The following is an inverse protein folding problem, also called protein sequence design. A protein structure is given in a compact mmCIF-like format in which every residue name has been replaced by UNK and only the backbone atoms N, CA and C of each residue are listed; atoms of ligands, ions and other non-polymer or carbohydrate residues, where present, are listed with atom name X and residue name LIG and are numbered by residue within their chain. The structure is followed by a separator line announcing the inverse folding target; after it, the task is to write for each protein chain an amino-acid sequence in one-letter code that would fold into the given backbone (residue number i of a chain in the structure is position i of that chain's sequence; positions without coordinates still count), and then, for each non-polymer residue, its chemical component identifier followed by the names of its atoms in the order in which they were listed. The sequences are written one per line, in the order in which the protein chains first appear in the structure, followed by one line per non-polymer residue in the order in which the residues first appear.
data_IF_481158737484
#
_entry.id   IF_481158737484
#
_cell.length_a   1.000
_cell.length_b   1.000
_cell.length_c   1.000
_cell.angle_alpha   90.00
_cell.angle_beta   90.00
_cell.angle_gamma   90.00
#
_symmetry.space_group_name_H-M   'P 1'
#
loop_
_entity.id
_entity.type
_entity.pdbx_description
1 polymer ?
#
# COMPACT_ATOMS: atom_id res chain seq x y z
N UNK A 1 -13.72 -13.75 55.52
CA UNK A 1 -13.99 -14.62 54.58
C UNK A 1 -14.11 -13.69 53.11
N UNK A 2 -13.26 -13.23 51.88
CA UNK A 2 -13.00 -12.54 50.97
C UNK A 2 -11.94 -12.47 49.87
N UNK A 3 -10.91 -12.91 50.85
CA UNK A 3 -9.45 -12.42 49.81
C UNK A 3 -8.95 -13.38 48.81
N UNK A 4 -9.63 -14.70 49.05
CA UNK A 4 -9.24 -15.76 48.16
C UNK A 4 -9.60 -15.37 46.39
N UNK A 5 -10.91 -15.02 46.57
CA UNK A 5 -11.27 -14.64 45.12
C UNK A 5 -11.12 -13.68 44.55
N UNK A 6 -10.37 -13.17 45.10
CA UNK A 6 -10.05 -11.69 43.98
C UNK A 6 -9.08 -12.41 43.52
N UNK A 7 -7.69 -12.82 44.88
CA UNK A 7 -6.24 -13.11 44.02
C UNK A 7 -6.25 -13.93 42.98
N UNK A 8 -6.94 -15.16 42.67
CA UNK A 8 -7.32 -16.05 42.05
C UNK A 8 -7.74 -15.55 40.90
N UNK A 9 -8.97 -14.88 40.75
CA UNK A 9 -8.97 -13.90 39.85
C UNK A 9 -8.39 -13.41 38.80
N UNK A 10 -7.86 -12.44 39.89
CA UNK A 10 -6.52 -11.66 39.03
C UNK A 10 -4.87 -12.08 38.66
N UNK A 11 -5.46 -13.71 39.57
CA UNK A 11 -3.97 -14.78 38.82
C UNK A 11 -4.51 -15.27 37.65
N UNK A 12 -5.75 -15.54 37.39
CA UNK A 12 -6.39 -16.17 36.13
C UNK A 12 -5.98 -15.61 34.83
N UNK A 13 -6.65 -13.95 34.72
CA UNK A 13 -6.59 -13.00 34.46
C UNK A 13 -5.03 -12.45 33.44
N UNK A 14 -4.46 -13.21 34.54
CA UNK A 14 -2.79 -12.11 33.96
C UNK A 14 -2.28 -13.74 33.27
N UNK A 15 -2.80 -14.96 34.07
CA UNK A 15 -2.12 -16.18 32.97
C UNK A 15 -3.11 -16.02 32.05
N UNK A 16 -4.38 -15.52 31.87
CA UNK A 16 -5.11 -15.89 30.06
C UNK A 16 -4.20 -14.62 29.42
N UNK A 17 -4.22 -13.49 29.80
CA UNK A 17 -3.14 -12.34 29.26
C UNK A 17 -1.52 -12.98 28.94
N UNK A 18 -1.07 -13.69 29.50
CA UNK A 18 0.49 -14.41 29.45
C UNK A 18 0.18 -15.12 28.29
N UNK A 19 -0.76 -16.22 28.15
CA UNK A 19 -1.02 -17.05 27.38
C UNK A 19 -1.93 -16.55 25.91
N UNK A 20 -2.69 -15.46 26.06
CA UNK A 20 -3.51 -15.39 24.94
C UNK A 20 -2.59 -14.01 24.03
N UNK A 21 -1.34 -13.54 24.62
CA UNK A 21 -0.29 -13.03 23.61
C UNK A 21 0.01 -13.60 22.53
N UNK A 22 0.21 -13.75 21.60
CA UNK A 22 1.09 -14.72 20.60
C UNK A 22 2.04 -14.17 20.77
N UNK A 23 3.35 -15.20 21.30
CA UNK A 23 4.59 -14.76 21.19
C UNK A 23 5.19 -14.97 20.03
N UNK A 24 5.11 -13.54 19.65
CA UNK A 24 5.93 -13.21 18.22
C UNK A 24 7.37 -13.65 17.86
N UNK A 25 7.15 -15.11 17.01
CA UNK A 25 8.53 -15.45 16.94
C UNK A 25 9.71 -14.28 15.79
N UNK A 26 10.56 -13.74 16.48
CA UNK A 26 11.36 -12.80 15.48
C UNK A 26 11.83 -13.13 14.36
N UNK A 27 11.53 -14.54 13.75
CA UNK A 27 11.92 -15.13 12.60
C UNK A 27 11.18 -15.35 11.84
N UNK A 28 10.64 -14.25 10.74
CA UNK A 28 9.40 -14.45 9.71
C UNK A 28 9.07 -15.84 8.97
N UNK A 29 8.48 -16.90 9.64
CA UNK A 29 8.10 -17.93 8.99
C UNK A 29 6.52 -18.01 9.45
N UNK A 30 5.82 -17.56 8.92
CA UNK A 30 4.18 -17.40 8.77
C UNK A 30 3.69 -18.70 8.82
N UNK A 31 3.09 -19.09 9.92
CA UNK A 31 2.44 -20.62 10.43
C UNK A 31 1.00 -19.88 9.49
N UNK A 32 0.34 -20.98 8.85
CA UNK A 32 -0.49 -20.97 7.98
C UNK A 32 -1.85 -20.30 8.73
N UNK A 33 -2.08 -19.46 8.05
CA UNK A 33 -3.52 -18.51 8.63
C UNK A 33 -4.75 -18.91 8.65
N UNK A 34 -5.20 -19.19 9.55
CA UNK A 34 -6.66 -19.67 9.99
C UNK A 34 -7.49 -18.54 9.37
N UNK A 35 -8.25 -17.70 8.42
CA UNK A 35 -8.34 -16.93 7.62
C UNK A 35 -9.64 -16.16 8.63
N UNK A 36 -9.26 -14.81 8.58
CA UNK A 36 -9.44 -13.59 9.39
C UNK A 36 -10.95 -13.40 8.54
N UNK A 37 -11.63 -13.02 9.65
CA UNK A 37 -13.18 -11.90 8.62
C UNK A 37 -12.71 -10.46 8.04
N UNK A 38 -11.69 -10.09 8.23
CA UNK A 38 -11.20 -8.83 8.35
C UNK A 38 -9.77 -8.78 6.74
N UNK A 39 -10.10 -9.76 6.59
CA UNK A 39 -8.71 -10.19 5.18
C UNK A 39 -9.51 -8.99 3.91
N UNK A 40 -9.08 -8.48 3.29
CA UNK A 40 -9.49 -7.52 2.28
C UNK A 40 -9.96 -8.35 1.21
N UNK A 41 -10.93 -7.80 0.73
CA UNK A 41 -11.34 -8.58 -0.54
C UNK A 41 -10.80 -8.20 -2.08
N UNK A 42 -10.26 -6.98 -1.75
CA UNK A 42 -8.76 -6.33 -2.83
C UNK A 42 -7.52 -6.70 -2.17
N UNK A 43 -7.04 -7.73 -2.40
CA UNK A 43 -5.59 -8.07 -2.20
C UNK A 43 -4.58 -6.84 -2.97
N UNK A 44 -3.46 -6.50 -2.57
CA UNK A 44 -2.36 -5.76 -3.67
C UNK A 44 -1.69 -6.38 -4.39
N UNK A 45 -1.17 -6.28 -5.49
CA UNK A 45 0.10 -6.89 -6.06
C UNK A 45 0.78 -7.61 -5.27
N UNK A 46 1.40 -6.19 -4.62
CA UNK A 46 2.73 -6.51 -3.32
C UNK A 46 2.83 -7.64 -2.20
N UNK A 47 1.47 -7.60 -2.01
CA UNK A 47 1.46 -8.80 -0.82
C UNK A 47 1.49 -10.00 -1.42
N UNK A 48 2.80 -10.71 -1.22
CA UNK A 48 3.24 -11.95 -0.82
C UNK A 48 2.44 -12.55 0.38
N UNK A 49 1.73 -13.70 -0.71
CA UNK A 49 1.37 -14.76 -0.30
C UNK A 49 2.23 -16.05 -0.28
N UNK A 50 3.02 -17.12 0.56
CA UNK A 50 3.67 -18.32 0.00
C UNK A 50 2.74 -19.72 -0.73
N UNK A 51 1.95 -19.04 -1.32
CA UNK A 51 1.26 -19.84 -2.36
C UNK A 51 2.55 -19.77 -2.93
N UNK A 52 2.38 -21.11 -3.96
CA UNK A 52 3.12 -21.49 -5.06
C UNK A 52 3.28 -20.78 -6.45
N UNK A 53 3.84 -19.29 -6.24
CA UNK A 53 4.38 -19.09 -7.40
C UNK A 53 4.89 -20.08 -8.35
N UNK A 54 3.49 -20.68 -9.42
CA UNK A 54 4.21 -20.63 -10.50
C UNK A 54 5.09 -19.56 -10.89
N UNK A 55 6.46 -20.53 -11.66
CA UNK A 55 7.60 -19.69 -11.44
C UNK A 55 7.60 -18.92 -12.44
N UNK A 56 6.35 -19.10 -13.73
CA UNK A 56 5.72 -17.76 -14.73
C UNK A 56 4.73 -17.12 -14.45
N UNK A 57 3.99 -16.93 -13.24
CA UNK A 57 3.42 -15.82 -12.99
C UNK A 57 3.25 -14.57 -13.16
N UNK A 58 2.92 -13.81 -13.91
CA UNK A 58 3.18 -12.38 -13.88
C UNK A 58 2.23 -11.25 -13.38
N UNK A 59 2.59 -10.32 -12.42
CA UNK A 59 1.36 -9.66 -11.90
C UNK A 59 1.63 -8.22 -12.81
N UNK A 60 0.23 -7.75 -12.80
CA UNK A 60 -0.37 -6.75 -13.49
C UNK A 60 -0.25 -5.69 -13.17
N UNK A 61 -0.67 -4.42 -13.63
CA UNK A 61 -1.62 -3.16 -12.56
C UNK A 61 -1.94 -2.16 -13.33
N UNK A 62 -2.91 -1.65 -13.87
CA UNK A 62 -3.32 -0.75 -14.05
C UNK A 62 -4.18 0.49 -13.41
N UNK A 63 -3.46 1.68 -13.54
CA UNK A 63 -3.44 3.11 -12.74
C UNK A 63 -4.18 4.11 -13.34
N UNK A 64 -5.35 4.32 -12.74
CA UNK A 64 -5.94 5.72 -13.36
C UNK A 64 -6.45 6.75 -12.70
N UNK A 65 -5.93 8.07 -13.09
CA UNK A 65 -6.38 9.30 -12.52
C UNK A 65 -7.05 9.62 -12.95
N UNK A 66 -8.89 10.00 -12.97
CA UNK A 66 -9.72 10.10 -13.72
C UNK A 66 -10.50 11.62 -13.81
N UNK A 67 -9.29 12.44 -13.70
CA UNK A 67 -9.64 14.06 -13.56
C UNK A 67 -8.16 15.13 -13.42
N UNK A 68 -8.83 15.67 -14.18
CA UNK A 68 -7.77 16.96 -14.42
C UNK A 68 -7.71 18.32 -13.53
N UNK A 69 -6.11 19.22 -14.11
CA UNK A 69 -6.20 21.04 -13.33
C UNK A 69 -6.05 20.73 -11.95
N UNK A 70 -4.98 21.59 -11.90
CA UNK A 70 -4.42 21.65 -10.13
C UNK A 70 -5.55 21.80 -8.82
N UNK A 71 -6.47 22.25 -9.01
CA UNK A 71 -7.72 21.88 -7.90
C UNK A 71 -7.86 20.11 -8.00
N UNK A 72 -7.83 19.26 -8.56
CA UNK A 72 -7.50 18.12 -8.65
C UNK A 72 -6.16 17.32 -8.73
N UNK A 73 -5.66 17.89 -7.90
CA UNK A 73 -3.86 17.72 -7.51
C UNK A 73 -4.11 16.02 -6.87
N UNK A 74 -4.61 15.71 -6.11
CA UNK A 74 -4.81 14.74 -5.18
C UNK A 74 -4.98 12.90 -6.16
N UNK A 75 -5.92 13.52 -7.23
CA UNK A 75 -6.10 12.26 -8.39
C UNK A 75 -5.13 11.90 -8.85
N UNK A 76 -3.80 12.30 -9.22
CA UNK A 76 -2.73 11.72 -10.19
C UNK A 76 -1.74 11.74 -9.07
N UNK A 77 -1.43 12.80 -7.89
CA UNK A 77 -0.42 12.24 -6.80
C UNK A 77 -0.79 10.69 -6.20
N UNK A 78 -2.33 10.60 -6.12
CA UNK A 78 -2.52 8.91 -5.60
C UNK A 78 -1.63 7.87 -6.52
N UNK A 79 -2.23 8.42 -7.71
CA UNK A 79 -1.63 7.36 -8.92
C UNK A 79 0.16 7.58 -9.04
N UNK A 80 0.69 8.26 -8.71
CA UNK A 80 2.05 8.41 -9.10
C UNK A 80 2.63 7.95 -8.08
N UNK A 81 1.71 7.50 -6.29
CA UNK A 81 2.36 7.05 -5.35
C UNK A 81 1.68 5.72 -5.41
N UNK A 82 0.82 5.18 -6.00
CA UNK A 82 0.75 3.80 -6.54
C UNK A 82 1.54 3.29 -6.66
N UNK A 83 2.24 4.10 -8.54
CA UNK A 83 3.41 3.68 -8.92
C UNK A 83 4.43 2.84 -8.08
N UNK A 84 5.11 4.14 -7.47
CA UNK A 84 6.37 4.10 -6.77
C UNK A 84 6.03 2.86 -5.80
N UNK A 85 4.84 2.33 -4.75
CA UNK A 85 4.48 1.14 -4.65
C UNK A 85 4.72 -0.01 -5.05
N UNK A 86 4.05 0.13 -6.31
CA UNK A 86 4.21 -1.33 -6.92
C UNK A 86 5.23 -1.53 -7.55
N UNK A 87 6.28 -0.62 -7.89
CA UNK A 87 7.60 -0.69 -8.30
C UNK A 87 8.50 -0.62 -7.52
N UNK A 88 8.32 -0.15 -5.98
CA UNK A 88 9.48 -1.16 -4.84
C UNK A 88 8.95 -2.48 -4.67
N UNK A 89 7.92 -2.43 -4.84
CA UNK A 89 7.14 -3.96 -4.61
C UNK A 89 7.42 -4.78 -5.73
N UNK A 90 8.13 -4.53 -6.70
CA UNK A 90 8.63 -5.66 -7.67
C UNK A 90 8.27 -5.84 -8.78
N UNK A 91 6.96 -4.89 -9.27
CA UNK A 91 6.57 -4.65 -10.15
C UNK A 91 7.77 -4.53 -11.61
N UNK A 92 7.64 -4.76 -12.83
CA UNK A 92 8.47 -3.77 -13.62
C UNK A 92 7.82 -2.65 -14.23
N UNK A 93 8.14 -2.24 -15.27
CA UNK A 93 7.41 -1.04 -15.49
C UNK A 93 6.64 -1.26 -16.64
N UNK A 94 7.08 -2.05 -17.67
CA UNK A 94 6.42 -2.74 -18.67
C UNK A 94 5.13 -3.75 -18.34
N UNK A 95 4.65 -3.48 -16.67
CA UNK A 95 3.67 -4.42 -16.27
C UNK A 95 2.68 -3.56 -15.65
N UNK A 96 3.36 -1.99 -15.74
CA UNK A 96 2.26 -0.90 -14.91
C UNK A 96 1.81 -0.07 -16.64
N UNK A 97 0.45 -0.37 -16.27
CA UNK A 97 -0.01 0.90 -17.18
C UNK A 97 -0.44 2.00 -16.26
N UNK A 98 -0.28 3.40 -17.01
CA UNK A 98 -0.83 4.20 -16.10
C UNK A 98 -1.39 5.86 -16.79
N UNK A 99 -2.29 5.85 -16.64
CA UNK A 99 -3.52 6.77 -17.00
C UNK A 99 -3.40 7.86 -16.34
N UNK A 100 -2.98 9.34 -16.58
CA UNK A 100 -3.41 10.56 -15.57
C UNK A 100 -3.06 11.62 -16.87
N UNK A 101 -3.63 12.62 -16.35
CA UNK A 101 -3.53 13.80 -17.71
C UNK A 101 -2.29 14.47 -17.87
N UNK A 102 -1.15 14.23 -16.76
CA UNK A 102 -0.53 14.72 -16.64
C UNK A 102 0.32 16.30 -16.63
N UNK A 103 -1.19 16.81 -16.08
CA UNK A 103 -0.66 18.64 -15.85
C UNK A 103 -0.30 19.45 -14.92
N UNK A 104 -0.10 18.15 -13.58
CA UNK A 104 0.42 18.83 -12.49
C UNK A 104 1.56 18.85 -12.71
N UNK A 105 2.47 18.54 -12.90
CA UNK A 105 3.75 18.48 -12.75
C UNK A 105 4.42 19.78 -13.32
N UNK A 106 3.63 20.31 -14.06
CA UNK A 106 3.94 21.21 -15.19
C UNK A 106 3.24 22.89 -15.01
N UNK A 107 2.08 22.54 -13.84
CA UNK A 107 1.26 23.78 -13.79
C UNK A 107 2.03 24.78 -13.88
N UNK A 108 1.44 26.02 -13.84
CA UNK A 108 1.53 27.25 -13.18
C UNK A 108 1.73 27.65 -11.47
N UNK A 109 0.59 26.54 -11.09
CA UNK A 109 0.32 26.44 -9.64
C UNK A 109 1.21 25.50 -8.88
N UNK A 110 2.04 24.64 -9.40
CA UNK A 110 2.41 23.98 -8.85
C UNK A 110 4.24 24.73 -8.26
N UNK A 111 4.43 25.07 -6.89
CA UNK A 111 5.02 25.83 -6.06
C UNK A 111 6.38 24.93 -6.45
N UNK A 112 6.42 23.30 -7.29
CA UNK A 112 8.16 23.07 -6.87
C UNK A 112 7.68 22.05 -8.29
N UNK A 113 7.97 22.94 -9.62
CA UNK A 113 7.81 22.56 -10.73
C UNK A 113 8.69 21.24 -11.10
N UNK A 114 8.06 20.00 -11.84
CA UNK A 114 8.40 18.60 -12.15
C UNK A 114 8.00 18.08 -11.19
N UNK A 115 7.56 18.32 -9.81
CA UNK A 115 8.00 17.49 -8.53
C UNK A 115 6.00 17.13 -8.18
N UNK A 116 5.93 16.00 -8.00
CA UNK A 116 4.22 15.70 -7.23
C UNK A 116 4.89 15.34 -6.14
N UNK A 117 3.88 15.73 -4.75
CA UNK A 117 4.07 14.85 -3.27
C UNK A 117 2.50 14.49 -3.45
N UNK A 118 2.30 13.04 -2.68
CA UNK A 118 1.30 12.86 -1.82
C UNK A 118 1.03 12.78 -0.51
N UNK A 119 1.76 13.51 0.13
CA UNK A 119 1.78 13.87 1.72
C UNK A 119 2.78 14.94 1.94
N UNK A 120 2.30 16.04 2.85
CA UNK A 120 2.89 17.79 3.28
C UNK A 120 4.69 17.31 3.37
N UNK A 121 5.25 16.10 4.16
CA UNK A 121 6.49 15.73 4.09
C UNK A 121 7.05 14.75 2.87
N UNK A 122 6.36 14.66 1.87
CA UNK A 122 6.45 13.40 1.05
C UNK A 122 7.77 13.73 0.35
N UNK A 123 8.79 12.58 -0.56
CA UNK A 123 9.07 12.51 -1.24
C UNK A 123 8.43 12.95 -2.80
N UNK A 124 9.28 13.20 -4.04
CA UNK A 124 8.74 13.04 -5.07
C UNK A 124 8.48 11.71 -5.38
N UNK A 125 7.26 11.70 -6.08
CA UNK A 125 6.32 10.34 -6.48
C UNK A 125 6.45 10.34 -8.33
N UNK A 126 6.46 11.56 -8.73
CA UNK A 126 6.38 11.68 -10.25
C UNK A 126 7.78 11.12 -11.16
N UNK A 127 8.76 11.23 -10.59
CA UNK A 127 10.18 10.64 -11.26
C UNK A 127 9.72 9.16 -11.39
N UNK A 128 9.95 8.65 -12.78
CA UNK A 128 10.23 7.52 -13.71
C UNK A 128 8.70 7.52 -13.73
N UNK A 129 7.49 7.82 -13.44
CA UNK A 129 6.12 7.53 -13.80
C UNK A 129 5.93 7.40 -15.17
N UNK A 130 5.36 6.12 -16.04
CA UNK A 130 5.52 5.64 -17.27
C UNK A 130 4.33 6.70 -18.12
N UNK A 131 4.48 7.60 -19.19
CA UNK A 131 3.43 8.07 -19.45
C UNK A 131 2.23 7.44 -20.80
N UNK A 132 1.70 6.94 -20.56
CA UNK A 132 1.01 6.07 -21.56
C UNK A 132 0.31 6.04 -22.28
N UNK A 133 -0.44 7.18 -21.41
CA UNK A 133 -1.29 8.03 -22.13
C UNK A 133 -1.76 9.10 -21.06
N UNK A 134 -0.72 10.24 -21.49
CA UNK A 134 -1.01 11.72 -21.48
C UNK A 134 -1.88 12.19 -22.42
N UNK A 135 -2.56 12.88 -22.64
CA UNK A 135 -3.11 13.66 -23.29
C UNK A 135 -2.85 14.33 -24.69
N UNK A 136 -3.17 13.63 -25.52
CA UNK A 136 -2.36 14.38 -27.03
C UNK A 136 -2.62 15.32 -27.94
N UNK A 137 -2.58 16.41 -26.63
CA UNK A 137 -2.56 17.78 -27.22
C UNK A 137 -1.46 17.99 -26.97
N UNK A 138 -0.50 18.65 -28.63
CA UNK A 138 0.46 19.34 -28.56
C UNK A 138 0.03 20.85 -28.58
#
# INVERSE_FOLDING_TARGET
MGSFSFAVCVSLMLLVMVVAIPFEPKNGRRIGRLHRWWDPLIRSPVDRDDEVEDSNSVRWAVLVAGSNGYGNYRHQADVCHAYQILKRGGLKDENIVVFMYDDIAKSELNPRPGVIINHPNGSDVYAGVPKVISTCYN
#
